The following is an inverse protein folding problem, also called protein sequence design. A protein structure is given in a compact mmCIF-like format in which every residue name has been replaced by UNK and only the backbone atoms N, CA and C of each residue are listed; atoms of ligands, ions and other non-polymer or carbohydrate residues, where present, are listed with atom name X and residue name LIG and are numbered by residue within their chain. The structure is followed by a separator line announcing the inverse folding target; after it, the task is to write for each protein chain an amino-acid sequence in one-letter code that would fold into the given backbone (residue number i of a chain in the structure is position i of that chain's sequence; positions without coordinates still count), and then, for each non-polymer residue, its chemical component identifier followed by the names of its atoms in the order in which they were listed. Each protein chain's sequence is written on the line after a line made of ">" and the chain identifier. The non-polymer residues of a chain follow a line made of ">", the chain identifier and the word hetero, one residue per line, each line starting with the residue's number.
data_IF_248670193067
#
_entry.id   IF_248670193067
#
_cell.length_a   1.000
_cell.length_b   1.000
_cell.length_c   1.000
_cell.angle_alpha   90.00
_cell.angle_beta   90.00
_cell.angle_gamma   90.00
#
_symmetry.space_group_name_H-M   'P 1'
#
loop_
_entity.id
_entity.type
_entity.pdbx_description
1 polymer ?
#
# COMPACT_ATOMS: atom_id res chain seq x y z
N UNK A 1 -31.78 -12.51 -1.79
CA UNK A 1 -30.60 -13.76 -1.05
C UNK A 1 -30.76 -13.10 0.24
N UNK A 2 -30.90 -13.75 1.41
CA UNK A 2 -30.79 -13.30 2.80
C UNK A 2 -29.21 -13.89 3.29
N UNK A 3 -28.60 -13.21 3.32
CA UNK A 3 -27.14 -13.63 4.15
C UNK A 3 -27.55 -14.31 5.12
N UNK A 4 -26.99 -15.30 5.79
CA UNK A 4 -27.12 -16.16 6.96
C UNK A 4 -25.96 -15.77 7.77
N UNK A 5 -25.03 -14.62 6.92
CA UNK A 5 -23.54 -14.16 7.45
C UNK A 5 -23.69 -13.18 8.63
N UNK A 6 -22.96 -13.28 9.50
CA UNK A 6 -22.49 -12.51 10.44
C UNK A 6 -21.85 -10.63 10.01
N UNK A 7 -21.93 -10.02 10.08
CA UNK A 7 -21.01 -8.89 9.58
C UNK A 7 -20.42 -8.29 10.63
N UNK A 8 -19.50 -7.94 10.49
CA UNK A 8 -18.55 -7.20 12.17
C UNK A 8 -17.42 -6.23 11.50
N UNK A 9 -17.61 -4.64 11.78
CA UNK A 9 -17.00 -4.22 11.35
C UNK A 9 -16.05 -3.72 12.29
N UNK A 10 -14.50 -3.81 11.80
CA UNK A 10 -13.56 -3.51 12.84
C UNK A 10 -12.50 -2.44 12.05
N UNK A 11 -12.18 -1.31 13.64
CA UNK A 11 -10.94 -0.36 13.44
C UNK A 11 -9.71 -0.91 13.35
N UNK A 12 -8.82 -1.18 12.81
CA UNK A 12 -7.30 -1.62 12.69
C UNK A 12 -6.78 0.41 13.33
N UNK A 13 -5.83 0.22 14.65
CA UNK A 13 -5.13 1.20 14.88
C UNK A 13 -4.03 0.95 14.70
N UNK A 14 -2.79 1.72 13.71
CA UNK A 14 -1.12 1.41 13.66
C UNK A 14 -0.44 1.78 14.76
N UNK A 15 0.50 1.64 15.73
CA UNK A 15 0.99 1.48 16.16
C UNK A 15 2.43 1.87 16.06
N UNK A 16 2.82 1.99 14.91
CA UNK A 16 4.24 2.14 14.13
C UNK A 16 3.81 2.77 12.46
N UNK A 17 5.13 3.46 12.24
CA UNK A 17 4.75 4.37 10.72
C UNK A 17 4.29 2.94 10.14
N UNK A 18 3.74 3.25 9.35
CA UNK A 18 3.28 2.64 7.69
C UNK A 18 4.18 2.58 7.05
N UNK A 19 4.78 1.51 6.66
CA UNK A 19 5.94 1.32 5.17
C UNK A 19 4.88 0.54 4.09
N UNK A 20 5.09 1.19 2.77
CA UNK A 20 4.40 1.28 1.73
C UNK A 20 5.50 0.93 0.66
N UNK A 21 4.82 -0.23 -0.22
CA UNK A 21 6.09 -0.55 -1.11
C UNK A 21 5.47 -1.23 -2.00
N UNK A 22 4.85 -0.26 -3.19
CA UNK A 22 3.83 -0.76 -3.76
C UNK A 22 4.72 -1.98 -4.89
N UNK A 23 3.98 -3.06 -5.06
CA UNK A 23 4.55 -3.77 -6.32
C UNK A 23 4.63 -3.53 -7.41
N UNK A 24 3.99 -2.34 -8.28
CA UNK A 24 4.04 -1.80 -9.21
C UNK A 24 5.58 -1.57 -9.95
N UNK A 25 6.39 -1.17 -8.49
CA UNK A 25 7.78 -0.64 -8.84
C UNK A 25 8.66 -2.16 -9.43
N UNK A 26 8.20 -3.67 -9.47
CA UNK A 26 8.89 -4.87 -9.84
C UNK A 26 8.51 -4.87 -11.00
N UNK A 27 7.32 -4.14 -11.86
CA UNK A 27 6.90 -4.18 -12.56
C UNK A 27 7.46 -3.44 -13.98
N UNK A 28 8.81 -3.94 -14.92
CA UNK A 28 9.29 -2.89 -15.98
C UNK A 28 8.33 -2.12 -16.78
N UNK A 29 7.39 -2.32 -16.94
CA UNK A 29 6.14 -1.83 -17.93
C UNK A 29 5.82 -0.79 -17.30
N UNK A 30 5.33 -0.58 -16.12
CA UNK A 30 4.75 0.19 -15.35
C UNK A 30 5.51 1.40 -15.34
N UNK A 31 4.79 2.62 -15.94
CA UNK A 31 5.43 4.72 -15.46
C UNK A 31 6.21 4.52 -14.56
N UNK A 32 5.88 4.29 -13.67
CA UNK A 32 7.08 5.01 -12.35
C UNK A 32 8.22 3.67 -12.68
N UNK A 33 8.69 2.73 -12.71
CA UNK A 33 9.66 1.66 -13.19
C UNK A 33 9.81 2.37 -14.35
N UNK A 34 9.58 2.57 -15.50
CA UNK A 34 10.80 3.26 -16.94
C UNK A 34 11.35 4.71 -15.95
N UNK A 35 10.58 5.22 -15.79
CA UNK A 35 11.17 6.84 -14.84
C UNK A 35 12.30 6.24 -13.85
N UNK A 36 12.20 5.51 -12.91
CA UNK A 36 13.07 5.23 -12.35
C UNK A 36 14.43 4.74 -13.48
N UNK A 37 14.26 3.60 -14.21
CA UNK A 37 15.18 3.21 -14.92
C UNK A 37 16.02 4.43 -15.96
N UNK A 38 15.19 5.44 -16.33
CA UNK A 38 15.93 6.46 -16.77
C UNK A 38 17.07 7.32 -15.93
N UNK A 39 16.74 7.10 -14.82
CA UNK A 39 17.62 7.91 -13.82
C UNK A 39 18.93 6.91 -12.92
N UNK A 40 18.19 5.54 -12.83
CA UNK A 40 19.26 4.85 -12.72
C UNK A 40 20.23 3.98 -13.34
N UNK A 41 20.22 4.47 -14.78
CA UNK A 41 21.04 3.56 -15.87
C UNK A 41 21.66 4.91 -16.38
N UNK A 42 22.07 5.49 -15.75
CA UNK A 42 22.51 7.19 -15.57
C UNK A 42 24.47 6.99 -15.08
N UNK A 43 25.49 6.56 -16.13
CA UNK A 43 26.34 6.08 -15.21
C UNK A 43 27.02 7.00 -14.51
N UNK A 44 26.83 8.13 -14.42
CA UNK A 44 26.93 9.55 -13.66
C UNK A 44 25.80 9.83 -12.99
N UNK A 45 25.44 9.70 -11.63
CA UNK A 45 24.40 10.41 -11.18
C UNK A 45 24.64 11.72 -10.48
N UNK A 46 24.35 12.51 -10.46
CA UNK A 46 24.80 13.80 -9.99
C UNK A 46 23.32 13.87 -8.23
N UNK A 47 23.33 15.08 -7.49
CA UNK A 47 22.47 14.86 -6.35
C UNK A 47 21.43 15.15 -6.60
N UNK A 48 20.87 15.73 -7.71
CA UNK A 48 19.74 16.49 -8.13
C UNK A 48 18.90 14.85 -8.90
N UNK A 49 19.70 13.97 -8.96
CA UNK A 49 19.49 12.47 -9.65
C UNK A 49 18.97 12.12 -8.93
N UNK A 50 20.11 12.05 -7.26
CA UNK A 50 19.14 11.08 -6.49
C UNK A 50 18.60 11.35 -6.00
N UNK A 51 18.22 12.94 -5.54
CA UNK A 51 16.80 12.90 -5.12
C UNK A 51 15.71 12.97 -6.09
N UNK A 52 15.77 13.04 -7.52
CA UNK A 52 14.91 12.50 -8.54
C UNK A 52 14.39 11.23 -8.38
N UNK A 53 15.03 10.72 -8.07
CA UNK A 53 15.19 8.99 -8.11
C UNK A 53 14.28 8.50 -6.37
N UNK A 54 14.92 9.17 -5.41
CA UNK A 54 13.90 9.12 -4.19
C UNK A 54 12.26 9.53 -4.44
N UNK A 55 12.32 10.96 -5.07
CA UNK A 55 10.77 11.07 -5.33
C UNK A 55 10.15 10.20 -6.24
N UNK A 56 10.33 9.66 -7.51
CA UNK A 56 9.92 8.65 -8.18
C UNK A 56 9.95 6.92 -7.28
N UNK A 57 10.61 7.13 -6.32
CA UNK A 57 10.34 5.85 -5.70
C UNK A 57 9.17 5.67 -4.57
N UNK A 58 9.20 6.76 -4.03
CA UNK A 58 8.55 7.50 -2.93
C UNK A 58 7.02 7.45 -3.58
N UNK A 59 6.65 8.31 -4.73
CA UNK A 59 5.16 8.04 -5.29
C UNK A 59 5.03 6.87 -5.91
N UNK A 60 5.87 5.45 -6.66
CA UNK A 60 5.84 4.65 -7.35
C UNK A 60 5.11 3.42 -6.06
N UNK A 61 5.73 3.92 -5.05
CA UNK A 61 5.85 3.27 -3.75
C UNK A 61 4.48 3.35 -2.93
N UNK A 62 3.73 3.86 -2.76
CA UNK A 62 2.41 4.57 -2.35
C UNK A 62 1.54 3.88 -3.13
N UNK A 63 0.39 3.10 -2.23
CA UNK A 63 -0.44 2.73 -2.51
C UNK A 63 -1.60 4.49 -2.57
N UNK A 64 -1.76 4.66 -3.52
CA UNK A 64 -2.94 5.97 -3.86
C UNK A 64 -3.21 6.04 -4.87
N UNK A 65 -4.69 6.84 -4.62
CA UNK A 65 -5.75 7.64 -5.34
C UNK A 65 -5.92 8.99 -5.21
N UNK A 66 -6.48 9.50 -6.39
CA UNK A 66 -7.15 11.03 -6.25
C UNK A 66 -7.90 10.93 -5.29
N UNK A 67 -8.71 9.86 -5.70
CA UNK A 67 -10.29 9.75 -4.82
C UNK A 67 -10.21 9.33 -3.24
N UNK A 68 -9.13 8.66 -3.08
CA UNK A 68 -8.88 7.77 -1.22
C UNK A 68 -8.11 8.53 -0.84
N UNK A 69 -6.87 8.98 -1.93
CA UNK A 69 -5.92 9.54 -0.97
C UNK A 69 -4.86 7.99 -0.67
N UNK A 70 -3.74 8.13 0.59
CA UNK A 70 -3.24 6.86 0.46
C UNK A 70 -4.20 6.03 1.17
N UNK A 71 -4.41 5.07 1.06
CA UNK A 71 -4.72 3.36 1.44
C UNK A 71 -4.19 2.35 1.38
N UNK A 72 -4.78 1.21 2.21
CA UNK A 72 -4.37 0.23 2.36
C UNK A 72 -4.90 -0.82 1.55
N UNK A 73 -4.65 -1.94 0.48
CA UNK A 73 -4.77 -2.83 -0.21
C UNK A 73 -5.68 -4.23 0.67
N UNK A 74 -7.04 -4.00 0.41
CA UNK A 74 -7.91 -5.14 1.87
C UNK A 74 -7.22 -6.70 1.78
N UNK A 75 -6.58 -6.69 0.65
CA UNK A 75 -5.74 -8.54 0.71
C UNK A 75 -5.10 -8.54 1.46
N UNK A 76 -4.02 -7.34 2.10
CA UNK A 76 -3.05 -7.13 3.34
C UNK A 76 -3.76 -7.33 4.75
N UNK A 77 -5.15 -7.00 4.64
CA UNK A 77 -5.45 -7.28 5.84
C UNK A 77 -6.33 -9.09 6.10
N UNK A 78 -6.92 -9.34 4.85
CA UNK A 78 -7.16 -11.02 5.02
C UNK A 78 -6.04 -11.91 4.77
N UNK A 79 -4.31 -11.60 4.34
CA UNK A 79 -3.22 -11.89 4.07
C UNK A 79 -2.39 -12.21 5.97
N UNK A 80 -3.29 -10.64 6.59
CA UNK A 80 -2.69 -10.49 8.02
C UNK A 80 -3.67 -11.79 8.46
N UNK A 81 -4.76 -11.86 8.58
CA UNK A 81 -5.47 -12.99 8.89
C UNK A 81 -5.05 -14.38 9.10
N UNK A 82 -4.81 -14.52 7.34
CA UNK A 82 -4.58 -16.33 7.21
C UNK A 82 -3.54 -16.23 7.98
N UNK A 83 -2.45 -15.61 7.73
CA UNK A 83 -1.02 -15.75 8.63
C UNK A 83 -1.19 -15.95 10.29
N UNK A 84 -1.84 -15.13 11.16
CA UNK A 84 -2.43 -15.76 11.95
C UNK A 84 -3.09 -16.76 12.19
N UNK A 85 -4.19 -16.66 11.50
CA UNK A 85 -4.59 -18.45 11.63
C UNK A 85 -4.09 -20.00 11.84
N UNK A 86 -2.81 -19.69 10.83
CA UNK A 86 -2.07 -20.71 10.85
C UNK A 86 -1.18 -21.01 12.07
N UNK A 87 -1.19 -20.35 12.80
CA UNK A 87 -0.67 -20.81 13.93
C UNK A 87 -1.64 -21.97 14.75
N UNK A 88 -2.94 -21.85 14.38
CA UNK A 88 -3.75 -22.82 14.86
C UNK A 88 -4.10 -23.81 13.87
N UNK A 89 -3.24 -23.94 12.82
CA UNK A 89 -3.66 -24.82 11.32
C UNK A 89 -4.94 -24.16 10.97
N UNK A 90 -5.59 -22.82 10.93
CA UNK A 90 -7.15 -22.76 10.27
C UNK A 90 -6.48 -21.46 9.19
N UNK A 91 -5.68 -21.57 8.65
CA UNK A 91 -5.37 -20.23 8.02
C UNK A 91 -6.24 -20.40 6.18
N UNK A 92 -6.60 -21.93 6.16
CA UNK A 92 -7.32 -22.13 5.06
C UNK A 92 -8.85 -21.68 5.15
N UNK A 93 -9.37 -22.35 6.30
CA UNK A 93 -10.62 -21.55 6.68
C UNK A 93 -10.92 -20.30 6.87
N UNK A 94 -10.11 -19.69 7.54
CA UNK A 94 -10.01 -18.25 7.65
C UNK A 94 -10.51 -17.49 6.13
N UNK A 95 -9.57 -17.74 5.08
CA UNK A 95 -9.59 -17.25 3.44
C UNK A 95 -11.37 -18.03 3.41
N UNK A 96 -11.55 -19.05 3.58
CA UNK A 96 -12.58 -19.68 2.69
C UNK A 96 -14.18 -18.68 3.79
N UNK A 97 -13.50 -18.49 4.98
CA UNK A 97 -14.91 -17.58 5.85
C UNK A 97 -15.15 -16.37 5.59
N UNK A 98 -13.83 -15.66 5.48
CA UNK A 98 -14.05 -14.14 5.85
C UNK A 98 -14.24 -13.35 4.25
N UNK A 99 -14.83 -13.28 3.68
CA UNK A 99 -15.05 -11.68 2.61
C UNK A 99 -14.87 -10.20 3.02
N UNK A 100 -13.74 -9.78 2.84
CA UNK A 100 -14.10 -8.03 3.03
C UNK A 100 -14.60 -7.54 1.82
N UNK A 101 -15.29 -6.53 2.12
CA UNK A 101 -17.02 -5.56 1.22
C UNK A 101 -15.86 -4.35 0.58
N UNK A 102 -14.81 -4.36 1.30
CA UNK A 102 -13.88 -3.36 0.64
C UNK A 102 -12.88 -3.57 -0.15
N UNK A 103 -12.24 -3.10 -1.13
CA UNK A 103 -10.66 -3.33 -2.04
C UNK A 103 -10.05 -2.96 -1.57
N UNK A 104 -9.83 -1.17 -1.25
CA UNK A 104 -8.96 -0.68 -0.94
C UNK A 104 -9.65 0.33 0.69
N UNK A 105 -8.54 0.76 1.69
CA UNK A 105 -8.85 0.62 2.80
C UNK A 105 -8.55 2.18 2.86
N UNK A 106 -9.20 3.27 2.89
CA UNK A 106 -8.42 4.94 3.24
C UNK A 106 -7.96 4.92 4.52
N UNK A 107 -6.49 5.56 4.65
CA UNK A 107 -5.88 5.68 5.91
C UNK A 107 -7.27 6.98 6.30
N UNK A 108 -7.19 6.63 7.86
CA UNK A 108 -7.78 7.92 8.89
C UNK A 108 -6.61 8.23 9.32
N UNK A 109 -5.76 9.81 9.62
CA UNK A 109 -5.10 10.36 9.71
C UNK A 109 -4.94 11.45 9.86
N UNK A 110 -4.50 12.47 10.50
CA UNK A 110 -3.97 13.78 10.48
C UNK A 110 -2.73 14.13 9.60
N UNK A 111 -2.94 14.74 8.37
CA UNK A 111 -2.13 14.98 7.55
C UNK A 111 -2.52 15.38 5.94
N UNK A 112 -1.48 15.74 5.19
CA UNK A 112 -2.06 15.90 3.95
C UNK A 112 -2.25 14.40 2.72
N UNK A 113 -3.14 14.95 2.28
CA UNK A 113 -3.80 13.62 1.50
C UNK A 113 -3.25 13.41 0.39
N UNK A 114 -2.56 15.02 -0.52
CA UNK A 114 -1.89 15.16 -1.11
C UNK A 114 -0.48 14.31 -1.54
N UNK A 115 0.33 13.43 -3.10
CA UNK A 115 1.27 13.78 -2.96
C UNK A 115 2.51 14.18 -2.43
N UNK A 116 2.28 15.78 -2.87
CA UNK A 116 3.20 16.82 -2.80
C UNK A 116 3.02 16.76 -1.19
N UNK A 117 1.99 17.12 -0.56
CA UNK A 117 1.45 17.04 0.87
C UNK A 117 2.28 16.20 1.62
N UNK A 118 2.51 15.03 0.82
CA UNK A 118 3.13 13.92 1.91
C UNK A 118 4.68 13.77 1.51
N UNK A 119 4.69 13.95 0.56
CA UNK A 119 6.48 14.41 0.20
C UNK A 119 7.43 15.19 1.33
N UNK A 120 6.75 16.85 1.56
CA UNK A 120 6.85 17.51 1.92
C UNK A 120 7.21 17.53 3.27
N UNK A 121 5.88 17.04 3.98
CA UNK A 121 5.46 16.71 5.59
C UNK A 121 6.18 15.33 6.11
N UNK A 122 7.74 14.66 5.44
CA UNK A 122 8.21 13.48 5.75
C UNK A 122 7.80 12.78 5.78
N UNK A 123 6.59 12.17 5.55
CA UNK A 123 5.31 10.87 5.80
C UNK A 123 6.30 9.93 5.15
#
# INVERSE_FOLDING_TARGET
>A
MSTNGNTMTVELTGTLPLLMHNERLANPLDPASKKMKVVTSKRKKTDDDLEALSRIEFEGGLYYTEELGPFVPSKWILSMIRDGAKITKQGKDAIRAILLFETDLPLKYKGPRDIDGLWKGGF
#
